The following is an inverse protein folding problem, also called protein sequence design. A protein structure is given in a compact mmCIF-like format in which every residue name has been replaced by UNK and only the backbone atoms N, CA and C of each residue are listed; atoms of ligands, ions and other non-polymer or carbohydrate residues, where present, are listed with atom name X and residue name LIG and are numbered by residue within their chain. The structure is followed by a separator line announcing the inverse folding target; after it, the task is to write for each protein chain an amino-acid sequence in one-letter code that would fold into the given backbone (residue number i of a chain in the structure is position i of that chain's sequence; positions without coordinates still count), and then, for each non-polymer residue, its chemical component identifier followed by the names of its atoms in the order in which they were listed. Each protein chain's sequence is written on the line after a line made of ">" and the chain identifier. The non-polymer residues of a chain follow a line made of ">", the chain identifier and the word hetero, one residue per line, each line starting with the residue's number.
data_IF_485646566919
#
_entry.id   IF_485646566919
#
_cell.length_a   1.000
_cell.length_b   1.000
_cell.length_c   1.000
_cell.angle_alpha   90.00
_cell.angle_beta   90.00
_cell.angle_gamma   90.00
#
_symmetry.space_group_name_H-M   'P 1'
#
loop_
_entity.id
_entity.type
_entity.pdbx_description
1 polymer ?
#
# COMPACT_ATOMS: atom_id res chain seq x y z
N UNK A 1 -47.68 -70.76 -23.00
CA UNK A 1 -47.84 -69.20 -22.03
C UNK A 1 -47.35 -69.57 -20.71
N UNK A 2 -46.32 -69.34 -20.30
CA UNK A 2 -45.41 -69.54 -19.03
C UNK A 2 -44.85 -68.21 -18.55
N UNK A 3 -45.70 -67.12 -17.82
CA UNK A 3 -45.58 -66.13 -17.39
C UNK A 3 -44.29 -65.88 -15.76
N UNK A 4 -42.99 -65.08 -16.60
CA UNK A 4 -41.98 -65.10 -15.89
C UNK A 4 -42.31 -63.80 -14.66
N UNK A 5 -42.21 -64.31 -13.02
CA UNK A 5 -42.29 -62.93 -12.41
C UNK A 5 -40.98 -62.33 -12.78
N UNK A 6 -41.49 -60.52 -12.82
CA UNK A 6 -40.51 -59.63 -13.06
C UNK A 6 -39.70 -59.16 -11.65
N UNK A 7 -38.42 -59.45 -10.86
CA UNK A 7 -37.82 -59.58 -9.91
C UNK A 7 -37.97 -57.94 -9.70
N UNK A 8 -38.42 -57.61 -8.91
CA UNK A 8 -38.54 -56.07 -8.92
C UNK A 8 -37.19 -55.56 -8.07
N UNK A 9 -36.03 -54.89 -8.48
CA UNK A 9 -35.46 -54.35 -7.93
C UNK A 9 -35.81 -53.45 -7.10
N UNK A 10 -35.53 -53.08 -5.82
CA UNK A 10 -36.27 -52.42 -4.58
C UNK A 10 -34.94 -51.18 -4.74
N UNK A 11 -34.80 -50.26 -5.51
CA UNK A 11 -33.97 -49.41 -5.64
C UNK A 11 -33.95 -48.94 -4.23
N UNK A 12 -32.88 -49.22 -3.44
CA UNK A 12 -32.65 -48.71 -2.27
C UNK A 12 -32.42 -47.22 -1.96
N UNK A 13 -33.07 -45.99 -2.08
CA UNK A 13 -33.25 -44.68 -1.62
C UNK A 13 -31.84 -44.71 -0.37
N UNK A 14 -30.96 -43.53 -1.06
CA UNK A 14 -30.48 -42.71 0.09
C UNK A 14 -31.16 -42.53 1.31
N UNK A 15 -30.62 -43.05 2.48
CA UNK A 15 -31.48 -42.71 3.61
C UNK A 15 -30.98 -41.76 4.39
N UNK A 16 -32.29 -40.93 4.81
CA UNK A 16 -31.64 -39.73 5.47
C UNK A 16 -30.69 -39.64 6.25
N UNK A 17 -30.47 -40.55 7.10
CA UNK A 17 -29.21 -40.45 7.87
C UNK A 17 -27.89 -40.77 7.50
N UNK A 18 -28.31 -41.45 6.12
CA UNK A 18 -26.26 -41.54 5.34
C UNK A 18 -26.61 -40.00 4.86
N UNK A 19 -27.28 -39.35 4.56
CA UNK A 19 -27.14 -37.95 3.94
C UNK A 19 -26.92 -36.92 5.10
N UNK A 20 -27.63 -36.95 6.12
CA UNK A 20 -27.00 -36.34 7.23
C UNK A 20 -25.62 -36.45 7.37
N UNK A 21 -25.51 -37.54 7.78
CA UNK A 21 -23.42 -37.92 8.18
C UNK A 21 -22.44 -37.49 7.11
N UNK A 22 -23.12 -37.94 5.82
CA UNK A 22 -22.05 -37.22 4.61
C UNK A 22 -22.37 -35.27 4.49
N UNK A 23 -23.32 -35.02 4.66
CA UNK A 23 -23.53 -33.30 5.17
C UNK A 23 -22.54 -32.92 6.04
N UNK A 24 -22.84 -33.66 7.36
CA UNK A 24 -22.17 -33.42 8.93
C UNK A 24 -20.55 -33.68 8.33
N UNK A 25 -20.20 -34.66 7.94
CA UNK A 25 -18.47 -34.85 7.19
C UNK A 25 -17.88 -33.83 6.49
N UNK A 26 -18.60 -33.22 5.66
CA UNK A 26 -18.09 -32.24 4.54
C UNK A 26 -18.14 -30.95 5.51
N UNK A 27 -18.84 -30.42 6.14
CA UNK A 27 -18.92 -29.38 7.19
C UNK A 27 -17.65 -29.71 8.25
N UNK A 28 -17.75 -30.69 8.35
CA UNK A 28 -16.92 -30.66 9.33
C UNK A 28 -14.92 -30.67 8.92
N UNK A 29 -14.86 -31.36 7.62
CA UNK A 29 -13.71 -31.49 6.57
C UNK A 29 -13.75 -29.59 6.36
N UNK A 30 -14.82 -28.90 5.69
CA UNK A 30 -14.62 -27.76 5.24
C UNK A 30 -14.07 -26.76 6.51
N UNK A 31 -14.37 -26.72 7.90
CA UNK A 31 -14.12 -26.29 8.95
C UNK A 31 -12.59 -26.75 9.32
N UNK A 32 -12.31 -27.91 9.19
CA UNK A 32 -10.68 -27.88 9.51
C UNK A 32 -9.98 -27.81 8.12
N UNK A 33 -10.44 -27.41 7.16
CA UNK A 33 -9.28 -26.76 6.20
C UNK A 33 -9.24 -25.55 6.31
N UNK A 34 -10.19 -25.16 6.72
CA UNK A 34 -11.02 -23.42 6.84
C UNK A 34 -9.64 -23.21 8.61
N UNK A 35 -9.65 -23.83 9.59
CA UNK A 35 -8.50 -23.43 10.60
C UNK A 35 -7.56 -23.66 9.94
N UNK A 36 -7.50 -24.82 9.01
CA UNK A 36 -5.53 -25.07 9.25
C UNK A 36 -4.85 -23.96 8.22
N UNK A 37 -5.69 -23.36 7.08
CA UNK A 37 -5.60 -22.24 6.15
C UNK A 37 -5.12 -21.23 7.04
N UNK A 38 -5.70 -20.58 8.06
CA UNK A 38 -5.66 -19.49 9.01
C UNK A 38 -4.72 -19.59 10.01
N UNK A 39 -4.46 -20.71 10.25
CA UNK A 39 -3.26 -21.31 11.24
C UNK A 39 -2.01 -20.94 10.27
N UNK A 40 -1.81 -21.58 9.02
CA UNK A 40 -0.97 -21.44 8.02
C UNK A 40 -0.52 -19.79 7.64
N UNK A 41 -1.75 -19.10 7.39
CA UNK A 41 -1.57 -17.59 7.24
C UNK A 41 -0.96 -16.89 8.49
N UNK A 42 -1.44 -17.52 9.26
CA UNK A 42 -0.76 -16.47 10.53
C UNK A 42 0.53 -16.79 10.80
N UNK A 43 1.05 -17.83 10.55
CA UNK A 43 2.60 -18.22 10.92
C UNK A 43 3.15 -18.00 9.79
N UNK A 44 2.82 -17.33 8.51
CA UNK A 44 3.50 -16.93 7.26
C UNK A 44 3.52 -15.40 7.79
N UNK A 45 2.72 -15.19 8.09
CA UNK A 45 2.42 -13.47 8.31
C UNK A 45 3.53 -12.95 9.65
N UNK A 46 3.79 -14.02 10.65
CA UNK A 46 4.50 -14.25 11.52
C UNK A 46 6.29 -14.23 10.81
N UNK A 47 6.24 -15.35 10.18
CA UNK A 47 7.44 -15.34 10.00
C UNK A 47 7.90 -13.71 8.38
N UNK A 48 7.45 -13.52 7.96
CA UNK A 48 7.29 -12.54 7.13
C UNK A 48 7.06 -10.85 7.68
N UNK A 49 6.11 -10.88 8.47
CA UNK A 49 6.21 -9.52 9.68
C UNK A 49 7.54 -8.87 10.34
N UNK A 50 8.69 -8.44 10.02
CA UNK A 50 9.07 -8.20 11.13
C UNK A 50 8.79 -7.43 11.81
N UNK A 51 8.88 -7.52 13.48
CA UNK A 51 8.26 -6.46 14.32
C UNK A 51 8.90 -5.16 14.70
N UNK A 52 10.37 -4.90 13.98
CA UNK A 52 10.92 -4.01 13.94
C UNK A 52 10.91 -2.89 12.72
N UNK A 53 10.04 -3.69 11.86
CA UNK A 53 9.80 -2.72 10.82
C UNK A 53 7.96 -1.80 10.73
N UNK A 54 7.21 -2.63 11.90
CA UNK A 54 6.18 -2.41 12.39
C UNK A 54 6.24 -1.29 13.75
N UNK A 55 7.63 -1.35 14.10
CA UNK A 55 7.40 -0.99 15.46
C UNK A 55 7.61 1.01 15.31
N UNK A 56 6.68 1.50 15.91
CA UNK A 56 6.62 2.86 15.97
C UNK A 56 8.72 3.39 16.43
N UNK A 57 9.26 4.19 15.94
CA UNK A 57 10.35 4.41 16.71
C UNK A 57 10.61 5.42 17.37
N UNK A 58 11.52 5.42 18.47
CA UNK A 58 11.70 5.45 19.80
C UNK A 58 11.25 7.26 19.39
N UNK A 59 10.32 7.81 20.32
CA UNK A 59 10.60 9.32 19.98
C UNK A 59 11.77 10.16 20.36
N UNK A 60 11.91 10.82 19.34
CA UNK A 60 13.40 11.34 19.44
C UNK A 60 12.80 12.44 20.47
N UNK A 61 14.06 12.81 21.79
CA UNK A 61 13.17 14.14 22.05
C UNK A 61 13.45 15.05 21.25
N UNK A 62 12.33 16.63 21.41
CA UNK A 62 12.40 17.49 20.16
C UNK A 62 13.46 18.44 21.35
N UNK A 63 14.32 19.24 20.95
CA UNK A 63 14.97 20.40 21.40
C UNK A 63 14.65 21.57 20.74
N UNK A 64 13.95 22.45 21.16
CA UNK A 64 13.33 23.58 20.27
C UNK A 64 14.30 24.69 19.69
N UNK A 65 15.15 24.90 20.60
CA UNK A 65 16.48 25.62 20.73
C UNK A 65 17.27 25.19 19.67
N UNK A 66 17.34 23.87 19.38
CA UNK A 66 18.58 22.72 18.80
C UNK A 66 17.48 23.06 17.54
N UNK A 67 16.59 22.32 17.23
CA UNK A 67 15.83 21.70 16.36
C UNK A 67 15.15 23.46 15.62
N UNK A 68 15.48 24.05 15.79
CA UNK A 68 14.65 25.31 14.72
C UNK A 68 15.07 25.35 14.04
N UNK A 69 14.13 25.53 12.85
CA UNK A 69 13.96 25.78 11.37
C UNK A 69 13.19 26.55 10.95
N UNK A 70 13.81 27.42 9.68
CA UNK A 70 12.75 28.22 8.79
C UNK A 70 12.43 27.54 7.94
N UNK A 71 10.85 27.86 8.27
CA UNK A 71 9.85 27.82 7.37
C UNK A 71 9.24 28.85 6.60
N UNK A 72 9.85 28.49 4.87
CA UNK A 72 9.41 29.79 3.51
C UNK A 72 7.94 29.31 3.48
N UNK A 73 6.99 29.94 3.51
CA UNK A 73 5.90 30.12 2.59
C UNK A 73 5.42 30.58 1.53
N UNK A 74 4.74 30.47 -0.04
CA UNK A 74 4.11 30.86 -1.00
C UNK A 74 2.91 30.69 -0.81
N UNK A 75 2.09 31.58 -1.93
CA UNK A 75 0.84 31.77 -1.63
C UNK A 75 0.14 32.76 -2.68
N UNK A 76 -1.01 32.68 -3.24
CA UNK A 76 -1.12 33.46 -4.62
C UNK A 76 -0.82 33.48 -5.53
N UNK A 77 0.44 32.91 -6.03
CA UNK A 77 0.11 32.32 -7.72
C UNK A 77 -0.16 30.70 -7.95
N UNK A 78 -0.16 30.64 -8.68
CA UNK A 78 -0.65 28.98 -9.48
C UNK A 78 0.50 28.29 -8.77
N UNK A 79 -0.17 27.08 -8.89
CA UNK A 79 1.05 26.13 -8.11
C UNK A 79 2.28 25.89 -8.58
N UNK A 80 3.22 26.22 -10.30
CA UNK A 80 4.45 26.22 -10.19
C UNK A 80 5.01 27.66 -9.57
N UNK A 81 3.69 28.58 -9.86
CA UNK A 81 4.64 30.49 -9.07
C UNK A 81 4.70 30.22 -7.61
N UNK A 82 4.01 29.43 -6.98
CA UNK A 82 4.32 29.51 -5.50
C UNK A 82 5.72 28.52 -5.43
N UNK A 83 5.68 27.54 -6.19
CA UNK A 83 7.27 26.56 -6.37
C UNK A 83 8.19 27.77 -6.54
N UNK A 84 7.72 28.24 -7.56
CA UNK A 84 9.29 29.98 -7.65
C UNK A 84 9.28 30.65 -6.98
N UNK A 85 7.97 30.83 -6.01
CA UNK A 85 8.54 31.85 -4.89
C UNK A 85 8.76 31.12 -3.68
N UNK A 86 8.85 29.98 -3.56
CA UNK A 86 9.70 29.27 -2.85
C UNK A 86 11.02 28.73 -2.53
N UNK A 87 11.55 28.75 -4.02
CA UNK A 87 13.07 28.30 -4.33
C UNK A 87 13.99 30.01 -4.42
N UNK A 88 13.21 30.93 -5.02
CA UNK A 88 13.76 32.16 -4.65
C UNK A 88 13.96 32.41 -3.27
N UNK A 89 12.94 32.41 -2.09
CA UNK A 89 13.26 32.69 -0.66
C UNK A 89 14.17 31.47 -0.14
N UNK A 90 14.24 30.22 -0.88
CA UNK A 90 15.00 29.35 -0.48
C UNK A 90 16.98 29.94 -0.75
N UNK A 91 16.83 30.35 -2.07
CA UNK A 91 18.40 30.73 -2.67
C UNK A 91 18.17 29.90 -3.84
N UNK A 92 17.39 29.48 -4.67
CA UNK A 92 17.50 28.35 -5.50
C UNK A 92 17.51 27.16 -5.00
N UNK A 93 17.52 26.32 -6.11
CA UNK A 93 17.44 24.55 -5.67
C UNK A 93 19.28 23.67 -5.38
N UNK A 94 19.47 24.76 -6.01
CA UNK A 94 21.30 24.58 -5.66
C UNK A 94 21.76 24.35 -3.90
N UNK A 95 20.69 25.12 -3.33
CA UNK A 95 21.07 25.09 -1.74
C UNK A 95 20.81 24.01 -0.94
N UNK A 96 19.87 23.82 -1.80
CA UNK A 96 19.19 21.60 -1.02
C UNK A 96 20.03 20.56 -2.41
N UNK A 97 20.48 20.62 -3.06
CA UNK A 97 20.38 19.27 -3.75
C UNK A 97 21.70 19.52 -4.97
N UNK A 98 22.43 18.81 -4.52
CA UNK A 98 24.09 18.50 -5.35
C UNK A 98 23.82 18.14 -6.83
N UNK A 99 24.59 18.72 -7.29
CA UNK A 99 25.12 17.49 -9.05
C UNK A 99 24.75 16.33 -9.24
N UNK A 100 25.02 15.32 -8.56
CA UNK A 100 25.10 14.30 -8.21
C UNK A 100 24.29 13.45 -7.40
N UNK A 101 23.13 14.44 -6.88
CA UNK A 101 22.12 13.67 -5.72
C UNK A 101 20.99 13.08 -6.55
N UNK A 102 20.84 11.71 -5.98
CA UNK A 102 19.48 11.41 -6.41
C UNK A 102 18.36 11.59 -5.42
N UNK A 103 17.57 12.31 -6.01
CA UNK A 103 16.31 13.19 -5.60
C UNK A 103 14.96 12.30 -5.69
N UNK A 104 14.24 12.28 -4.75
CA UNK A 104 13.39 11.42 -4.42
C UNK A 104 12.11 12.23 -3.87
N UNK A 105 10.73 12.37 -4.76
CA UNK A 105 10.03 13.53 -4.45
C UNK A 105 8.45 12.33 -4.38
N UNK A 106 8.35 12.00 -2.79
CA UNK A 106 7.01 11.62 -2.63
C UNK A 106 5.87 12.54 -3.20
N UNK A 107 4.89 11.58 -3.92
CA UNK A 107 3.78 12.30 -4.06
C UNK A 107 2.50 11.56 -3.23
N UNK A 108 1.70 12.23 -3.40
CA UNK A 108 0.23 11.80 -3.00
C UNK A 108 -1.09 11.73 -3.44
N UNK A 109 -1.29 11.29 -4.64
CA UNK A 109 -2.02 11.23 -5.84
C UNK A 109 -3.27 10.72 -5.27
N UNK A 110 -3.14 9.69 -4.13
CA UNK A 110 -4.20 9.08 -3.94
C UNK A 110 -5.47 9.41 -2.95
N UNK A 111 -4.61 10.46 -2.33
CA UNK A 111 -5.43 11.26 -0.97
C UNK A 111 -6.44 12.47 -1.67
N UNK A 112 -7.28 11.72 -2.33
CA UNK A 112 -8.75 12.62 -2.43
C UNK A 112 -9.33 13.50 -1.79
N UNK A 113 -9.35 13.32 0.26
CA UNK A 113 -9.75 14.22 0.81
C UNK A 113 -8.91 15.71 1.04
N UNK A 114 -7.57 15.42 0.46
CA UNK A 114 -6.67 16.45 0.82
C UNK A 114 -6.48 17.19 -0.93
N UNK A 115 -7.17 17.17 -1.76
CA UNK A 115 -7.07 17.60 -2.94
C UNK A 115 -6.13 16.74 -3.69
N UNK A 116 -5.17 15.84 -3.40
CA UNK A 116 -4.25 15.11 -4.36
C UNK A 116 -2.90 15.85 -4.71
N UNK A 117 -2.26 15.12 -4.93
CA UNK A 117 -0.97 15.58 -5.80
C UNK A 117 -1.08 16.97 -6.99
N UNK A 118 -0.68 18.26 -6.58
CA UNK A 118 -0.79 19.12 -7.98
C UNK A 118 0.21 18.56 -8.84
N UNK A 119 0.10 18.64 -9.74
CA UNK A 119 1.06 17.40 -10.84
C UNK A 119 1.92 19.06 -11.69
N UNK A 120 1.80 20.19 -11.51
CA UNK A 120 2.53 21.22 -11.90
C UNK A 120 3.24 21.63 -10.70
N UNK A 121 2.41 21.85 -9.52
CA UNK A 121 4.04 21.82 -8.86
C UNK A 121 4.80 20.90 -8.52
N UNK A 122 4.90 19.92 -8.64
CA UNK A 122 6.14 18.60 -8.97
C UNK A 122 6.86 19.05 -10.09
N UNK A 123 6.20 18.95 -11.56
CA UNK A 123 6.59 19.57 -12.52
C UNK A 123 8.06 20.78 -12.48
N UNK A 124 7.22 21.48 -11.83
CA UNK A 124 7.64 22.66 -11.63
C UNK A 124 9.24 22.55 -10.80
N UNK A 125 8.98 21.61 -9.17
CA UNK A 125 9.98 21.34 -8.81
C UNK A 125 11.30 20.33 -9.10
N UNK A 126 10.71 19.47 -9.93
CA UNK A 126 11.48 18.73 -11.29
C UNK A 126 12.34 19.56 -11.79
N UNK A 127 12.24 20.54 -12.56
CA UNK A 127 12.50 21.59 -13.23
C UNK A 127 13.56 21.94 -12.42
N UNK A 128 13.35 23.06 -11.54
CA UNK A 128 13.99 23.50 -10.80
C UNK A 128 15.24 22.35 -10.47
N UNK A 129 15.32 21.13 -10.11
CA UNK A 129 16.50 20.29 -9.73
C UNK A 129 17.29 20.30 -11.21
N UNK A 130 16.65 20.30 -12.24
CA UNK A 130 17.35 20.06 -13.64
C UNK A 130 18.08 20.98 -14.25
N UNK A 131 17.23 22.00 -13.61
CA UNK A 131 18.14 23.65 -13.47
C UNK A 131 19.90 23.65 -12.87
N UNK A 132 19.77 23.30 -11.64
CA UNK A 132 20.80 23.07 -11.05
C UNK A 132 22.68 22.82 -12.21
N UNK A 133 23.04 23.48 -12.38
CA UNK A 133 24.30 23.61 -13.23
C UNK A 133 24.71 22.54 -13.23
N UNK A 134 25.10 21.63 -14.23
CA UNK A 134 26.05 20.69 -14.40
C UNK A 134 25.38 18.80 -13.63
N UNK A 135 24.04 19.50 -13.68
CA UNK A 135 23.44 17.69 -12.56
C UNK A 135 23.48 16.80 -13.50
N UNK A 136 23.50 15.77 -13.12
CA UNK A 136 23.90 14.17 -13.70
C UNK A 136 22.95 13.45 -12.72
N UNK A 137 22.53 13.57 -11.38
CA UNK A 137 21.98 12.78 -10.37
C UNK A 137 20.79 12.47 -11.32
N UNK A 138 19.89 11.71 -10.23
CA UNK A 138 18.37 11.11 -10.80
C UNK A 138 16.93 11.65 -9.82
N UNK A 139 15.82 12.01 -10.29
CA UNK A 139 15.19 12.37 -10.04
C UNK A 139 13.45 11.10 -9.99
N UNK A 140 13.90 10.69 -8.78
CA UNK A 140 12.39 9.68 -9.12
C UNK A 140 11.55 10.30 -8.43
N UNK A 141 10.22 10.02 -9.08
CA UNK A 141 9.18 10.06 -8.68
C UNK A 141 8.33 9.46 -8.73
N UNK A 142 8.10 8.98 -6.95
CA UNK A 142 7.03 7.89 -6.41
C UNK A 142 5.78 8.56 -5.50
N UNK A 143 4.74 7.02 -6.09
CA UNK A 143 3.38 7.12 -5.49
C UNK A 143 3.38 5.67 -4.31
N UNK A 144 2.75 5.65 -3.38
CA UNK A 144 2.51 4.56 -2.97
C UNK A 144 1.05 4.53 -2.89
N UNK A 145 0.98 2.98 -3.35
CA UNK A 145 -0.12 2.36 -4.17
C UNK A 145 -0.78 1.29 -2.80
N UNK A 146 -1.66 2.49 -2.72
CA UNK A 146 -2.75 2.08 -1.25
C UNK A 146 -3.52 0.92 -2.04
N UNK A 147 -3.44 -0.41 -2.05
CA UNK A 147 -4.48 -1.32 -2.53
C UNK A 147 -4.43 -1.87 -0.85
N UNK A 148 -6.18 -1.63 -0.46
CA UNK A 148 -6.65 -2.47 0.03
C UNK A 148 -6.96 -3.61 -0.16
N UNK A 149 -6.25 -5.48 0.52
CA UNK A 149 -6.68 -5.80 -0.11
C UNK A 149 -8.10 -6.36 1.00
#
# INVERSE_FOLDING_TARGET
>A
MTDHPHRLQRQRGVSRRSLLIGGGALVAAGGAAFVFRKKLRNKVDQWTTRAAFSATPPLVPHDPVRDRTTLHVAQGAGPAGNIDAIMTKRGGMASLVGPDDVVVIKVAAQWWNTGMTNVAAVKRTIEHVLEVPGFRGEVIVFENTHFRR
#
